data_IF_615882635736
#
_entry.id   IF_615882635736
#
_cell.length_a   1.000
_cell.length_b   1.000
_cell.length_c   1.000
_cell.angle_alpha   90.00
_cell.angle_beta   90.00
_cell.angle_gamma   90.00
#
_symmetry.space_group_name_H-M   'P 1'
#
loop_
_entity.id
_entity.type
_entity.pdbx_description
1 polymer ?
#
# COMPACT_ATOMS: atom_id res chain seq x y z
N UNK A 1 11.05 20.43 6.50
CA UNK A 1 10.73 19.27 5.54
C UNK A 1 11.46 19.30 4.36
N UNK A 2 12.52 18.49 4.36
CA UNK A 2 13.32 18.52 2.86
C UNK A 2 12.58 17.35 2.20
N UNK A 3 12.43 18.00 0.52
CA UNK A 3 11.68 16.73 -0.14
C UNK A 3 12.07 15.68 -0.62
N UNK A 4 13.46 15.50 0.22
CA UNK A 4 14.53 14.18 -0.21
C UNK A 4 13.25 12.87 0.91
N UNK A 5 12.97 13.20 1.61
CA UNK A 5 12.13 12.41 3.16
C UNK A 5 10.76 12.13 2.72
N UNK A 6 10.09 12.77 1.06
CA UNK A 6 8.87 12.39 0.90
C UNK A 6 8.96 11.53 -1.24
N UNK A 7 10.17 11.14 -0.72
CA UNK A 7 10.75 10.36 -2.32
C UNK A 7 10.02 9.06 -1.79
N UNK A 8 8.92 8.68 -2.70
CA UNK A 8 8.56 6.92 -2.66
C UNK A 8 9.86 6.28 -3.62
N UNK A 9 10.13 5.08 -3.26
CA UNK A 9 10.92 3.81 -3.72
C UNK A 9 9.95 3.23 -4.83
N UNK A 10 10.30 4.06 -6.16
CA UNK A 10 9.41 2.76 -7.28
C UNK A 10 9.59 1.53 -7.70
N UNK A 11 11.11 1.59 -7.21
CA UNK A 11 11.57 0.00 -7.60
C UNK A 11 11.24 -1.37 -6.71
N UNK A 12 9.98 -0.87 -5.57
CA UNK A 12 9.69 -1.15 -4.50
C UNK A 12 8.65 -2.69 -5.26
N UNK A 13 8.92 -4.06 -4.36
CA UNK A 13 8.22 -4.81 -5.42
C UNK A 13 6.32 -4.95 -4.24
N UNK A 14 6.15 -4.97 -4.82
CA UNK A 14 4.74 -5.20 -4.66
C UNK A 14 4.21 -6.91 -4.35
N UNK A 15 3.10 -7.20 -3.13
CA UNK A 15 3.30 -7.86 -2.87
C UNK A 15 2.26 -8.79 -3.95
N UNK A 16 1.96 -10.08 -3.83
CA UNK A 16 1.28 -10.61 -5.03
C UNK A 16 -0.47 -11.12 -4.37
N UNK A 17 -0.05 -10.97 -2.94
CA UNK A 17 -0.85 -11.70 -2.10
C UNK A 17 -1.05 -10.20 -1.26
N UNK A 18 -2.75 -10.46 -0.66
CA UNK A 18 -2.98 -9.29 0.70
C UNK A 18 -2.14 -9.40 1.94
N UNK A 19 -1.60 -8.59 2.68
CA UNK A 19 -0.98 -9.64 4.45
C UNK A 19 -2.39 -9.46 5.27
N UNK A 20 -3.82 -9.08 4.89
CA UNK A 20 -4.90 -8.87 5.88
C UNK A 20 -5.66 -9.94 5.24
N UNK A 21 -6.03 -9.94 4.01
CA UNK A 21 -7.37 -10.69 3.46
C UNK A 21 -7.07 -12.00 3.21
N UNK A 22 -5.52 -12.06 2.54
CA UNK A 22 -4.94 -13.09 2.10
C UNK A 22 -5.72 -13.15 0.19
N UNK A 23 -6.22 -12.11 -0.20
CA UNK A 23 -6.68 -12.00 -1.61
C UNK A 23 -5.40 -12.03 -2.38
N UNK A 24 -5.33 -12.07 -3.56
CA UNK A 24 -4.48 -11.85 -4.83
C UNK A 24 -4.85 -10.03 -4.81
N UNK A 25 -3.54 -9.83 -5.23
CA UNK A 25 -3.68 -7.97 -5.43
C UNK A 25 -3.61 -7.98 -6.76
N UNK A 26 -4.61 -7.37 -7.29
CA UNK A 26 -4.93 -6.79 -8.80
C UNK A 26 -3.18 -6.26 -9.06
N UNK A 27 -3.15 -7.04 -10.80
CA UNK A 27 -1.98 -6.42 -11.47
C UNK A 27 -2.08 -5.04 -11.37
N UNK A 28 -3.10 -4.43 -11.87
CA UNK A 28 -3.26 -3.03 -11.86
C UNK A 28 -3.30 -2.18 -10.72
N UNK A 29 -3.08 -2.38 -9.68
CA UNK A 29 -2.78 -1.86 -8.33
C UNK A 29 -0.93 -2.26 -7.99
N UNK A 30 -0.23 -3.37 -8.35
CA UNK A 30 0.95 -3.81 -8.28
C UNK A 30 1.91 -3.21 -8.69
N UNK A 31 1.29 -2.37 -10.35
CA UNK A 31 2.01 -1.89 -11.15
C UNK A 31 1.94 0.12 -11.07
N UNK A 32 0.66 0.35 -10.34
CA UNK A 32 0.40 1.27 -10.28
C UNK A 32 0.98 2.11 -8.81
N UNK A 33 1.28 1.06 -7.41
CA UNK A 33 1.37 1.32 -6.10
C UNK A 33 2.76 0.46 -6.01
N UNK A 34 4.18 1.22 -6.45
CA UNK A 34 5.26 0.45 -5.89
C UNK A 34 5.15 0.01 -4.84
N UNK A 35 5.52 -1.40 -4.25
CA UNK A 35 5.50 -1.62 -2.54
C UNK A 35 3.91 -1.84 -2.29
N UNK A 36 3.22 -1.94 -3.12
CA UNK A 36 1.83 -2.48 -2.19
C UNK A 36 1.96 -3.57 -1.99
N UNK A 37 1.76 -3.82 -0.25
CA UNK A 37 1.68 -4.90 0.72
C UNK A 37 -0.23 -5.24 0.86
N UNK A 38 -1.36 -5.18 0.98
CA UNK A 38 -2.33 -4.77 0.82
C UNK A 38 -3.67 -4.50 -0.23
N UNK A 39 -4.37 -5.27 -0.20
CA UNK A 39 -5.50 -4.98 -1.45
C UNK A 39 -6.15 -3.09 -1.07
N UNK A 40 -6.90 -3.09 -2.25
CA UNK A 40 -7.67 -1.88 -1.80
C UNK A 40 -8.43 -1.45 -1.04
N UNK A 41 -9.11 -2.61 -0.92
CA UNK A 41 -10.07 -2.21 0.49
C UNK A 41 -9.49 -2.45 1.99
N UNK A 42 -8.63 -3.33 2.55
CA UNK A 42 -7.66 -3.79 3.49
C UNK A 42 -6.70 -2.34 3.74
N UNK A 43 -6.06 -1.80 3.16
CA UNK A 43 -5.63 -0.19 2.89
C UNK A 43 -6.34 0.81 3.68
N UNK A 44 -7.97 0.83 2.41
CA UNK A 44 -8.69 1.91 3.30
C UNK A 44 -9.11 1.02 4.52
N UNK A 45 -9.18 0.47 4.88
CA UNK A 45 -9.54 0.37 6.15
C UNK A 45 -8.64 0.11 7.18
N UNK A 46 -6.97 -0.08 7.25
CA UNK A 46 -6.18 0.94 7.91
C UNK A 46 -5.74 2.05 8.13
N UNK A 47 -6.33 2.88 6.39
CA UNK A 47 -6.46 4.01 6.65
C UNK A 47 -6.99 4.82 7.37
N UNK A 48 -8.55 4.38 7.64
CA UNK A 48 -9.51 5.18 8.57
C UNK A 48 -9.08 4.70 9.61
N UNK A 49 -8.60 3.28 9.75
CA UNK A 49 -7.96 3.07 11.94
C UNK A 49 -7.13 4.03 11.96
N UNK A 50 -6.41 4.55 11.05
CA UNK A 50 -5.23 5.33 11.36
C UNK A 50 -5.53 6.89 11.72
N UNK A 51 -6.88 7.17 10.99
CA UNK A 51 -6.79 8.74 10.93
C UNK A 51 -7.47 8.78 12.27
N UNK A 52 -8.03 7.74 13.09
CA UNK A 52 -8.83 7.91 14.63
C UNK A 52 -8.03 7.81 15.43
N UNK A 53 -6.71 7.35 14.82
CA UNK A 53 -5.72 6.99 16.29
C UNK A 53 -5.01 8.65 16.74
N UNK A 54 -5.42 9.64 16.29
CA UNK A 54 -4.44 10.59 16.20
C UNK A 54 -5.08 11.80 16.92
#
# INVERSE_FOLDING_TARGET
MTIQNMRINHAAVSATHCLDCGEEIPARRRELVAGCQRCADCQEDEELRGKHRR
#
